data_IF_424268687175
#
_entry.id   IF_424268687175
#
_cell.length_a   1.000
_cell.length_b   1.000
_cell.length_c   1.000
_cell.angle_alpha   90.00
_cell.angle_beta   90.00
_cell.angle_gamma   90.00
#
_symmetry.space_group_name_H-M   'P 1'
#
loop_
_entity.id
_entity.type
_entity.pdbx_description
1 polymer ?
#
# COMPACT_ATOMS: atom_id res chain seq x y z
N UNK A 1 2.34 -11.15 -4.93
CA UNK A 1 0.65 -11.12 -4.37
C UNK A 1 1.00 -9.35 -3.68
N UNK A 2 -0.24 -8.34 -3.94
CA UNK A 2 0.41 -7.37 -2.72
C UNK A 2 0.36 -8.13 -1.52
N UNK A 3 1.63 -7.16 -0.59
CA UNK A 3 1.84 -7.43 0.53
C UNK A 3 0.75 -7.27 1.62
N UNK A 4 0.00 -8.09 2.15
CA UNK A 4 -0.87 -7.60 3.25
C UNK A 4 -0.51 -7.10 4.33
N UNK A 5 -1.83 -6.99 5.47
CA UNK A 5 -1.31 -6.41 6.44
C UNK A 5 -1.91 -7.13 7.61
N UNK A 6 -1.16 -7.88 8.22
CA UNK A 6 -1.18 -9.20 9.68
C UNK A 6 -2.26 -7.88 10.63
N UNK A 7 -2.73 -8.85 11.56
CA UNK A 7 -2.72 -8.33 12.80
C UNK A 7 -3.87 -7.28 12.83
N UNK A 8 -4.35 -6.93 11.98
CA UNK A 8 -5.47 -5.78 12.08
C UNK A 8 -7.11 -6.88 12.62
N UNK A 9 -7.74 -6.17 13.43
CA UNK A 9 -9.20 -6.76 13.27
C UNK A 9 -9.78 -5.93 12.60
N UNK A 10 -10.40 -7.32 12.21
CA UNK A 10 -11.67 -6.62 11.00
C UNK A 10 -13.40 -7.77 11.63
N UNK A 11 -14.36 -6.85 11.37
CA UNK A 11 -15.54 -6.97 11.69
C UNK A 11 -16.60 -6.53 10.80
N UNK A 12 -17.56 -7.31 10.19
CA UNK A 12 -18.64 -7.17 9.56
C UNK A 12 -19.88 -7.64 10.06
N UNK A 13 -20.65 -7.92 9.85
CA UNK A 13 -22.49 -7.90 10.40
C UNK A 13 -22.24 -9.34 10.58
N UNK A 14 -22.15 -10.25 9.93
CA UNK A 14 -22.09 -11.13 10.76
C UNK A 14 -20.12 -12.51 11.02
N UNK A 15 -19.56 -11.28 10.20
CA UNK A 15 -18.08 -12.05 10.70
C UNK A 15 -17.19 -10.89 11.45
N UNK A 16 -15.98 -11.61 12.50
CA UNK A 16 -15.00 -11.05 12.73
C UNK A 16 -13.98 -11.77 12.76
N UNK A 17 -13.10 -11.32 13.13
CA UNK A 17 -11.16 -11.92 12.75
C UNK A 17 -10.32 -10.76 13.09
N UNK A 18 -9.03 -11.66 13.08
CA UNK A 18 -8.03 -10.41 12.52
C UNK A 18 -7.38 -11.03 11.07
N UNK A 19 -6.71 -9.96 10.37
CA UNK A 19 -5.99 -10.20 9.24
C UNK A 19 -5.28 -11.66 9.32
N UNK A 20 -4.69 -12.17 8.37
CA UNK A 20 -3.54 -13.24 8.45
C UNK A 20 -2.24 -12.65 8.37
N UNK A 21 -1.21 -13.71 7.84
CA UNK A 21 0.18 -12.98 7.33
C UNK A 21 -0.14 -12.65 6.02
N UNK A 22 -1.05 -12.81 5.36
CA UNK A 22 -1.06 -12.24 4.01
C UNK A 22 -1.89 -11.08 4.06
N UNK A 23 -2.25 -10.75 5.04
CA UNK A 23 -3.56 -9.95 5.17
C UNK A 23 -5.20 -10.09 4.68
N UNK A 24 -5.56 -11.36 4.60
CA UNK A 24 -6.82 -12.06 4.08
C UNK A 24 -7.74 -11.78 5.49
N UNK A 25 -9.34 -11.88 5.11
CA UNK A 25 -9.96 -11.58 6.13
C UNK A 25 -10.85 -12.33 5.17
N UNK A 26 -11.70 -12.36 6.03
CA UNK A 26 -13.05 -13.73 5.53
C UNK A 26 -14.68 -12.79 5.81
N UNK A 27 -15.55 -12.20 4.31
CA UNK A 27 -16.82 -11.76 4.62
C UNK A 27 -17.37 -12.10 3.60
N UNK A 28 -19.14 -12.25 3.52
CA UNK A 28 -19.89 -11.87 2.38
C UNK A 28 -20.23 -10.52 1.89
N UNK A 29 -20.51 -11.42 0.50
CA UNK A 29 -21.09 -10.20 -0.50
C UNK A 29 -21.83 -9.08 0.28
N UNK A 30 -21.79 -7.79 -0.20
CA UNK A 30 -22.79 -6.89 0.40
C UNK A 30 -22.26 -6.17 1.59
N UNK A 31 -21.50 -6.88 2.21
CA UNK A 31 -21.34 -6.43 3.74
C UNK A 31 -20.33 -5.23 3.95
N UNK A 32 -20.32 -4.52 5.16
CA UNK A 32 -19.45 -3.10 5.11
C UNK A 32 -18.26 -3.84 6.27
N UNK A 33 -16.94 -3.47 6.47
CA UNK A 33 -15.83 -3.86 6.83
C UNK A 33 -16.08 -2.96 8.04
N UNK A 34 -15.09 -3.31 9.40
CA UNK A 34 -14.48 -1.71 10.21
C UNK A 34 -13.28 -2.81 10.41
N UNK A 35 -12.17 -1.73 10.71
CA UNK A 35 -10.67 -2.28 11.14
C UNK A 35 -10.45 -1.51 11.90
N UNK A 36 -9.35 -2.04 12.91
CA UNK A 36 -8.87 -1.86 14.25
C UNK A 36 -7.67 -2.25 14.22
N UNK A 37 -6.51 -2.02 14.77
CA UNK A 37 -5.26 -2.10 15.14
C UNK A 37 -5.64 -2.41 17.13
N UNK A 38 -5.67 -3.54 17.12
CA UNK A 38 -6.27 -3.31 18.87
C UNK A 38 -7.18 -2.35 19.19
N UNK A 39 -7.34 -1.97 20.12
CA UNK A 39 -9.00 -1.46 20.74
C UNK A 39 -9.03 0.16 19.53
N UNK A 40 -7.96 0.60 18.81
CA UNK A 40 -7.72 1.49 17.90
C UNK A 40 -8.63 2.03 17.16
N UNK A 41 -9.71 2.20 16.30
CA UNK A 41 -10.77 2.03 15.31
C UNK A 41 -9.89 3.14 13.74
N UNK A 42 -9.45 2.23 13.07
CA UNK A 42 -8.61 2.41 11.75
C UNK A 42 -9.47 3.54 10.85
N UNK A 43 -10.71 2.52 10.07
CA UNK A 43 -11.85 2.44 9.80
C UNK A 43 -12.63 1.61 9.69
N UNK A 44 -14.29 2.49 9.49
CA UNK A 44 -15.67 2.25 9.70
C UNK A 44 -16.74 1.91 7.93
N UNK A 45 -17.34 1.24 7.74
CA UNK A 45 -18.06 1.44 6.98
C UNK A 45 -17.43 0.89 5.69
N UNK A 46 -16.40 0.46 5.08
CA UNK A 46 -15.73 0.37 4.75
C UNK A 46 -16.24 -1.12 3.41
N UNK A 47 -17.07 -0.77 2.43
CA UNK A 47 -17.55 -2.08 1.11
C UNK A 47 -16.82 -3.16 0.90
N UNK A 48 -16.94 -4.46 2.08
CA UNK A 48 -16.64 -5.70 1.64
C UNK A 48 -16.15 -6.06 0.11
N UNK A 49 -14.71 -5.75 -0.28
CA UNK A 49 -14.60 -6.80 -1.85
C UNK A 49 -13.23 -7.43 -1.25
N UNK A 50 -13.06 -8.24 -2.67
CA UNK A 50 -11.61 -8.96 -2.50
C UNK A 50 -10.11 -8.69 -2.53
N UNK A 51 -10.53 -7.47 -2.48
CA UNK A 51 -8.87 -6.47 -2.37
C UNK A 51 -9.95 -4.96 -1.33
N UNK A 52 -9.22 -4.83 -0.61
CA UNK A 52 -9.38 -3.80 0.40
C UNK A 52 -7.72 -3.04 0.75
N UNK A 53 -7.89 -1.87 0.24
CA UNK A 53 -6.23 -1.01 0.65
C UNK A 53 -6.67 0.50 1.90
N UNK A 54 -5.71 0.78 1.85
CA UNK A 54 -6.23 2.00 3.18
C UNK A 54 -6.88 2.97 2.08
N UNK A 55 -6.75 3.03 1.23
CA UNK A 55 -7.24 4.38 0.32
C UNK A 55 -9.00 3.97 0.23
N UNK A 56 -9.61 2.62 0.75
CA UNK A 56 -11.13 2.51 0.47
C UNK A 56 -11.32 2.52 2.29
N UNK A 57 -10.82 3.08 2.97
CA UNK A 57 -11.24 3.48 4.72
C UNK A 57 -11.68 4.46 4.56
N UNK A 58 -11.23 5.26 3.73
CA UNK A 58 -12.39 6.79 3.61
C UNK A 58 -13.22 7.33 2.99
N UNK A 59 -14.51 7.37 2.75
CA UNK A 59 -15.60 7.52 2.30
C UNK A 59 -15.50 8.71 0.96
N UNK A 60 -14.64 9.49 1.24
CA UNK A 60 -14.48 10.70 0.11
C UNK A 60 -13.32 9.75 -1.06
N UNK A 61 -12.21 9.58 -0.47
CA UNK A 61 -11.19 9.16 -1.14
C UNK A 61 -12.06 7.96 -2.31
N UNK A 62 -12.97 7.11 -1.67
CA UNK A 62 -13.47 5.67 -2.17
C UNK A 62 -14.13 6.54 -3.87
N UNK A 63 -14.77 7.84 -3.06
CA UNK A 63 -15.74 8.25 -4.37
C UNK A 63 -14.85 8.94 -5.22
N UNK A 64 -13.93 9.29 -5.09
CA UNK A 64 -12.51 9.90 -5.88
C UNK A 64 -12.12 9.01 -6.65
N UNK A 65 -11.55 7.80 -6.09
CA UNK A 65 -11.10 6.65 -6.49
C UNK A 65 -12.13 6.29 -8.10
N UNK A 66 -13.14 6.48 -8.34
CA UNK A 66 -14.38 6.07 -9.23
C UNK A 66 -14.06 7.08 -10.36
N UNK A 67 -13.16 8.48 -10.14
CA UNK A 67 -12.85 8.96 -11.33
C UNK A 67 -12.04 9.35 -11.87
N UNK A 68 -11.08 8.24 -13.03
CA UNK A 68 -10.04 8.29 -13.47
C UNK A 68 -9.71 9.75 -13.43
N UNK A 69 -8.74 9.67 -13.84
CA UNK A 69 -7.01 10.83 -14.38
C UNK A 69 -7.44 10.41 -16.72
N UNK A 70 -6.62 11.54 -17.22
CA UNK A 70 -6.26 11.04 -18.68
C UNK A 70 -5.43 11.26 -18.27
N UNK A 71 -4.70 10.33 -19.20
CA UNK A 71 -3.60 10.52 -19.85
C UNK A 71 -2.51 11.45 -20.83
N UNK A 72 -1.23 11.00 -21.26
CA UNK A 72 -0.70 12.32 -22.23
C UNK A 72 -1.59 11.45 -23.81
N UNK A 73 -1.51 10.19 -23.49
CA UNK A 73 -2.27 9.38 -25.10
C UNK A 73 -3.80 9.33 -25.08
N UNK A 74 -4.34 10.12 -24.17
CA UNK A 74 -5.83 10.43 -24.11
C UNK A 74 -6.87 9.46 -23.49
N UNK A 75 -6.19 8.41 -22.81
CA UNK A 75 -6.22 6.94 -22.29
C UNK A 75 -6.95 7.72 -20.51
N UNK A 76 -8.31 6.94 -19.95
CA UNK A 76 -8.35 6.96 -18.78
C UNK A 76 -7.40 5.65 -17.96
N UNK A 77 -7.33 6.49 -16.92
CA UNK A 77 -6.28 5.70 -15.78
C UNK A 77 -6.57 6.42 -14.29
N UNK A 78 -6.71 5.02 -13.92
CA UNK A 78 -7.00 4.83 -11.95
C UNK A 78 -5.46 5.40 -11.45
N UNK A 79 -4.52 5.08 -12.12
CA UNK A 79 -3.07 5.38 -11.66
C UNK A 79 -2.87 7.02 -11.42
N UNK A 80 -3.34 7.76 -12.02
CA UNK A 80 -3.41 9.51 -11.92
C UNK A 80 -3.89 9.83 -10.59
N UNK A 81 -5.64 9.32 -10.47
CA UNK A 81 -6.16 9.73 -9.49
C UNK A 81 -5.50 9.01 -8.50
N UNK A 82 -4.84 7.83 -8.29
CA UNK A 82 -4.30 7.17 -7.06
C UNK A 82 -3.65 7.93 -6.14
N UNK A 83 -1.86 8.63 -7.48
CA UNK A 83 -1.37 9.10 -6.97
C UNK A 83 -1.88 10.72 -6.46
N UNK A 84 -1.91 11.08 -7.26
CA UNK A 84 -2.90 12.62 -6.26
C UNK A 84 -3.95 12.00 -5.07
N UNK A 85 -4.34 11.04 -4.83
CA UNK A 85 -5.16 10.87 -3.73
C UNK A 85 -3.28 10.59 -2.49
N UNK A 86 -3.01 9.94 -2.81
CA UNK A 86 -1.90 10.03 -2.09
C UNK A 86 -1.07 10.61 -1.66
N UNK A 87 -0.34 12.03 -2.41
CA UNK A 87 0.10 13.47 -2.61
C UNK A 87 -0.82 13.99 -1.89
N UNK A 88 -1.82 14.31 -1.16
CA UNK A 88 -2.95 15.06 -1.36
C UNK A 88 -3.78 15.14 -0.26
N UNK A 89 -3.74 13.82 0.42
CA UNK A 89 -4.64 13.31 1.58
C UNK A 89 -4.25 12.69 2.63
N UNK A 90 -3.86 13.99 3.31
CA UNK A 90 -3.42 14.13 4.52
C UNK A 90 -3.84 12.82 5.82
N UNK A 91 -4.76 12.47 6.14
CA UNK A 91 -5.89 11.41 6.72
C UNK A 91 -5.15 10.46 6.05
N UNK A 92 -4.46 9.68 5.02
CA UNK A 92 -4.56 8.61 4.23
C UNK A 92 -2.80 8.57 4.51
N UNK A 93 -1.74 9.43 4.53
CA UNK A 93 -0.87 9.20 4.44
C UNK A 93 -0.33 9.04 6.06
N UNK A 94 -1.04 10.01 6.82
CA UNK A 94 -0.81 9.37 8.90
C UNK A 94 -1.26 8.50 9.11
N UNK A 95 -2.88 8.09 8.51
CA UNK A 95 -2.59 6.42 9.28
C UNK A 95 -1.54 5.65 8.23
N UNK A 96 -1.10 5.77 6.65
CA UNK A 96 -0.56 4.87 6.55
C UNK A 96 1.38 4.94 7.19
N UNK A 97 1.62 6.16 7.66
CA UNK A 97 2.52 5.69 8.11
C UNK A 97 2.52 5.36 9.86
N UNK A 98 1.36 5.65 10.12
CA UNK A 98 1.12 5.24 11.77
C UNK A 98 1.02 3.80 11.46
N UNK A 99 0.76 2.64 10.47
CA UNK A 99 0.73 1.40 10.31
C UNK A 99 2.23 0.93 9.71
N UNK A 100 2.95 2.04 9.09
CA UNK A 100 3.85 1.36 8.75
C UNK A 100 5.20 1.36 10.21
N UNK A 101 5.01 2.63 10.91
CA UNK A 101 5.55 2.29 12.65
C UNK A 101 5.23 1.03 13.38
N UNK A 102 4.03 0.81 13.33
CA UNK A 102 3.59 -0.30 14.06
C UNK A 102 4.14 -2.27 13.66
N UNK A 103 4.35 -1.72 12.27
CA UNK A 103 5.05 -2.91 11.15
C UNK A 103 6.37 -3.43 12.55
N UNK A 104 6.15 -4.78 12.97
CA UNK A 104 7.36 -5.20 13.42
C UNK A 104 9.07 -5.22 13.07
N UNK A 105 9.13 -5.45 12.02
CA UNK A 105 10.17 -4.98 11.50
C UNK A 105 9.91 -3.68 10.79
N UNK A 106 10.52 -2.54 11.28
CA UNK A 106 10.48 -1.50 10.48
C UNK A 106 11.70 -1.49 8.84
N UNK A 107 11.84 -2.24 8.61
CA UNK A 107 11.98 -3.03 7.03
C UNK A 107 10.77 -2.88 6.04
N UNK A 108 11.22 -1.79 5.19
CA UNK A 108 10.01 -1.67 3.91
C UNK A 108 10.47 -2.11 3.24
N UNK A 109 11.32 -3.35 3.08
CA UNK A 109 11.54 -3.90 2.04
C UNK A 109 10.73 -4.44 0.85
N UNK A 110 11.41 -4.67 -0.45
CA UNK A 110 9.97 -4.80 -1.38
C UNK A 110 9.18 -6.48 -1.18
N UNK A 111 8.01 -6.71 -1.33
CA UNK A 111 7.47 -7.37 -1.31
C UNK A 111 7.01 -8.19 0.67
N UNK A 112 7.77 -7.06 1.39
CA UNK A 112 7.06 -7.49 2.68
C UNK A 112 5.77 -6.68 3.03
N UNK A 113 4.89 -7.34 3.85
CA UNK A 113 3.47 -6.70 4.17
C UNK A 113 4.04 -6.07 5.79
N UNK A 114 2.83 -5.41 6.40
CA UNK A 114 3.03 -5.36 7.46
C UNK A 114 2.72 -5.82 8.53
N UNK A 115 3.76 -6.07 8.96
CA UNK A 115 3.51 -7.54 10.45
C UNK A 115 3.28 -6.85 11.68
N UNK A 116 1.69 -6.98 12.34
CA UNK A 116 1.60 -5.85 13.89
C UNK A 116 1.46 -7.44 14.45
N UNK A 117 2.40 -7.79 15.48
CA UNK A 117 1.89 -9.10 16.34
C UNK A 117 1.17 -8.62 17.59
N UNK A 118 0.82 -9.23 18.32
CA UNK A 118 -0.28 -9.38 19.41
C UNK A 118 0.73 -8.86 20.02
N UNK A 119 2.17 -8.71 20.67
CA UNK A 119 2.87 -7.89 22.05
C UNK A 119 2.61 -6.48 21.25
N UNK A 120 2.73 -6.54 20.14
CA UNK A 120 2.64 -4.86 19.61
C UNK A 120 1.24 -4.42 20.25
N UNK A 121 0.22 -5.58 19.55
CA UNK A 121 -1.22 -5.00 19.93
C UNK A 121 -1.50 -4.73 21.85
N UNK A 122 -0.69 -5.91 22.11
CA UNK A 122 -1.16 -5.36 23.39
C UNK A 122 -0.35 -3.95 24.46
N UNK A 123 0.58 -4.10 24.16
CA UNK A 123 1.34 -2.48 24.64
C UNK A 123 0.43 -1.42 23.85
N UNK A 124 -0.14 -1.50 22.68
CA UNK A 124 -0.75 -0.63 22.43
C UNK A 124 -2.07 -0.45 23.01
N UNK A 125 -2.86 -1.54 23.07
CA UNK A 125 -3.96 -1.83 24.10
C UNK A 125 -4.13 -1.00 25.60
N UNK A 126 -2.79 -0.90 26.24
CA UNK A 126 -2.50 -0.64 27.65
C UNK A 126 -1.96 0.57 27.43
N UNK A 127 -1.41 1.40 26.53
CA UNK A 127 -1.39 2.49 26.53
C UNK A 127 -2.10 3.27 25.76
N UNK A 128 -2.84 3.13 24.95
CA UNK A 128 -3.91 3.84 24.44
C UNK A 128 -4.96 4.84 25.46
N UNK A 129 -5.52 4.02 26.47
CA UNK A 129 -6.10 4.73 27.84
C UNK A 129 -4.87 6.01 28.59
N UNK A 130 -3.87 6.23 28.24
CA UNK A 130 -3.03 7.23 29.11
C UNK A 130 -2.53 8.11 28.05
N UNK A 131 -2.84 8.54 26.74
CA UNK A 131 -2.99 9.79 26.05
C UNK A 131 -3.92 10.52 26.37
N UNK A 132 -3.31 11.49 26.39
CA UNK A 132 -3.69 12.86 26.88
C UNK A 132 -4.36 12.87 26.09
N UNK A 133 -4.57 13.01 24.65
CA UNK A 133 -5.99 13.42 23.58
C UNK A 133 -5.88 12.07 22.60
N UNK A 134 -7.05 11.65 22.38
CA UNK A 134 -6.96 10.43 21.40
C UNK A 134 -6.15 11.23 20.03
N UNK A 135 -5.55 9.95 19.56
CA UNK A 135 -4.86 10.12 17.92
C UNK A 135 -6.13 10.37 16.59
N UNK A 136 -5.50 11.53 16.52
CA UNK A 136 -5.85 12.57 15.57
C UNK A 136 -5.52 12.17 14.05
N UNK A 137 -5.66 11.19 13.04
CA UNK A 137 -5.34 11.68 11.56
C UNK A 137 -4.99 12.60 10.64
N UNK A 138 -6.22 13.32 11.16
CA UNK A 138 -6.73 14.21 10.13
C UNK A 138 -5.84 15.76 10.33
N UNK A 139 -5.10 15.79 11.38
CA UNK A 139 -3.67 16.99 11.76
C UNK A 139 -2.88 17.49 10.97
N UNK A 140 -2.49 18.39 10.70
CA UNK A 140 -1.00 18.56 9.90
C UNK A 140 -0.10 17.55 10.03
N UNK A 141 0.56 17.33 9.10
CA UNK A 141 1.82 16.27 8.94
C UNK A 141 2.97 16.19 9.85
N UNK A 142 3.49 17.52 10.22
CA UNK A 142 4.08 17.63 11.22
C UNK A 142 3.50 17.62 12.85
N UNK A 143 2.34 18.25 12.47
CA UNK A 143 1.50 17.81 14.30
C UNK A 143 1.49 16.41 14.68
N UNK A 144 1.25 15.64 12.96
CA UNK A 144 1.12 14.11 13.42
C UNK A 144 2.56 13.16 13.52
N UNK A 145 3.81 14.17 13.77
CA UNK A 145 4.45 13.27 13.39
C UNK A 145 5.47 14.03 14.40
N UNK A 146 5.02 15.22 15.37
CA UNK A 146 5.69 15.82 16.39
C UNK A 146 6.44 15.08 17.87
N UNK A 147 7.25 15.47 17.62
CA UNK A 147 8.88 14.65 18.34
C UNK A 147 9.12 15.35 19.86
N UNK A 148 9.86 14.91 20.37
CA UNK A 148 10.87 16.20 21.52
C UNK A 148 9.87 16.06 22.72
N UNK A 149 9.96 17.32 23.44
CA UNK A 149 9.11 17.64 24.64
C UNK A 149 8.09 17.59 24.41
N UNK A 150 7.39 17.50 23.13
CA UNK A 150 6.22 17.56 23.12
C UNK A 150 5.79 16.92 21.84
N UNK A 151 5.50 15.48 22.31
CA UNK A 151 4.79 14.17 21.48
C UNK A 151 3.55 14.46 21.02
N UNK A 152 3.25 14.25 19.76
CA UNK A 152 2.00 13.90 19.74
C UNK A 152 1.42 12.47 20.35
N UNK A 153 0.44 12.42 20.16
CA UNK A 153 -0.55 11.25 20.54
C UNK A 153 0.13 10.13 20.15
N UNK A 154 0.35 10.44 18.56
CA UNK A 154 0.93 8.57 18.07
C UNK A 154 2.03 8.96 18.79
N UNK A 155 3.30 9.59 18.53
CA UNK A 155 4.44 9.42 18.95
C UNK A 155 4.39 8.87 20.13
N UNK A 156 3.31 9.58 21.18
CA UNK A 156 3.29 8.84 22.73
C UNK A 156 2.95 7.39 22.96
N UNK A 157 2.45 7.08 21.72
CA UNK A 157 2.12 5.43 21.52
C UNK A 157 3.02 4.87 21.47
N UNK A 158 3.95 5.05 20.49
CA UNK A 158 4.66 4.22 19.81
C UNK A 158 5.89 4.54 21.01
N UNK A 159 6.16 5.11 21.46
CA UNK A 159 7.33 4.89 23.03
C UNK A 159 7.35 4.20 24.00
N UNK A 160 6.12 4.14 24.19
CA UNK A 160 5.62 3.12 24.77
C UNK A 160 4.83 1.46 24.39
N UNK A 161 5.68 1.42 23.01
CA UNK A 161 5.76 -0.11 22.18
C UNK A 161 6.98 -0.45 22.55
N UNK A 162 7.37 -1.86 22.80
CA UNK A 162 8.49 -2.53 22.07
C UNK A 162 8.32 -3.54 20.98
N UNK A 163 9.31 -3.57 19.99
CA UNK A 163 8.91 -3.88 19.00
C UNK A 163 10.23 -5.21 19.13
N UNK A 164 10.45 -5.74 19.92
CA UNK A 164 11.46 -6.55 20.37
C UNK A 164 10.93 -7.77 21.00
N UNK A 165 11.76 -9.13 21.31
CA UNK A 165 11.22 -9.92 22.23
C UNK A 165 10.99 -9.50 23.92
N UNK A 166 10.14 -10.00 24.35
CA UNK A 166 9.98 -10.14 25.77
C UNK A 166 11.03 -9.88 26.68
N UNK A 167 11.85 -10.71 26.48
CA UNK A 167 13.28 -10.71 27.22
C UNK A 167 14.50 -10.00 26.77
N UNK A 168 13.98 -9.27 25.51
CA UNK A 168 15.40 -8.81 25.02
C UNK A 168 15.36 -7.20 25.87
N UNK A 169 16.96 -6.88 26.03
CA UNK A 169 17.34 -5.91 26.75
C UNK A 169 16.80 -4.93 26.02
N UNK A 170 16.61 -4.48 24.96
CA UNK A 170 15.96 -3.37 24.59
C UNK A 170 14.91 -2.96 25.12
N UNK A 171 14.37 -4.09 25.47
CA UNK A 171 12.71 -4.22 26.32
C UNK A 171 12.86 -3.74 27.59
N UNK A 172 13.97 -3.33 28.46
CA UNK A 172 13.97 -2.83 29.81
C UNK A 172 13.66 -1.65 30.06
N UNK A 173 13.50 -1.19 31.28
CA UNK A 173 13.50 0.47 31.46
C UNK A 173 15.11 0.86 31.13
N UNK A 174 15.02 2.18 30.70
CA UNK A 174 16.64 2.68 30.28
C UNK A 174 17.03 2.90 31.96
N UNK A 175 18.44 2.55 32.11
CA UNK A 175 19.51 2.97 33.09
C UNK A 175 19.04 4.39 33.38
N UNK A 176 18.25 4.79 34.77
CA UNK A 176 18.54 6.14 35.07
C UNK A 176 19.32 7.03 34.67
N UNK A 177 19.66 8.46 34.63
CA UNK A 177 21.07 8.73 35.05
C UNK A 177 21.83 9.23 36.37
N UNK A 178 20.57 9.00 37.67
CA UNK A 178 20.99 8.67 38.89
C UNK A 178 22.03 6.80 38.88
N UNK A 179 21.18 6.25 38.31
CA UNK A 179 22.09 5.22 38.49
C UNK A 179 23.67 4.68 37.70
N UNK A 180 23.34 5.31 36.58
CA UNK A 180 24.64 5.78 35.69
C UNK A 180 25.85 6.82 36.96
N UNK A 181 25.27 7.74 37.13
CA UNK A 181 26.08 9.01 37.85
C UNK A 181 27.44 8.24 39.40
N UNK A 182 26.14 6.76 39.59
CA UNK A 182 26.68 6.51 40.71
C UNK A 182 27.55 5.05 40.50
N UNK A 183 27.46 4.75 39.18
CA UNK A 183 28.02 3.57 39.15
C UNK A 183 29.59 4.01 38.62
N UNK A 184 30.67 2.89 39.19
CA UNK A 184 31.69 2.93 39.09
C UNK A 184 32.50 3.30 37.46
N UNK A 185 33.95 3.77 37.30
CA UNK A 185 33.99 4.18 36.07
C UNK A 185 34.33 2.81 34.83
N UNK A 186 34.40 2.42 34.14
CA UNK A 186 35.26 1.46 33.25
C UNK A 186 36.54 1.57 33.86
N UNK A 187 37.59 0.29 34.41
CA UNK A 187 39.11 0.87 34.42
C UNK A 187 39.59 0.31 32.75
N UNK A 188 40.80 1.20 32.96
CA UNK A 188 41.54 1.28 31.29
C UNK A 188 41.97 0.18 31.49
N UNK A 189 42.73 -0.61 32.10
CA UNK A 189 43.12 -1.64 32.06
C UNK A 189 42.44 -3.24 31.92
N UNK A 190 42.59 -3.74 30.90
CA UNK A 190 41.01 -5.49 30.76
C UNK A 190 41.39 -6.28 32.00
N UNK A 191 42.46 -5.79 32.56
CA UNK A 191 42.68 -7.18 33.92
C UNK A 191 42.29 -6.60 35.24
N UNK A 192 42.27 -5.25 35.11
CA UNK A 192 41.37 -4.83 36.44
C UNK A 192 39.64 -4.66 36.57
N UNK A 193 39.00 -5.32 34.86
CA UNK A 193 37.61 -5.15 34.70
C UNK A 193 37.08 -6.42 35.55
N UNK A 194 35.90 -6.37 36.23
CA UNK A 194 35.21 -7.52 36.66
C UNK A 194 34.26 -7.87 35.81
N UNK A 195 33.81 -9.03 34.78
CA UNK A 195 32.80 -9.64 34.75
C UNK A 195 31.37 -9.31 35.01
N UNK A 196 31.22 -9.07 36.52
CA UNK A 196 30.13 -9.16 36.85
C UNK A 196 29.30 -8.04 37.31
N UNK A 197 30.37 -7.00 37.25
CA UNK A 197 30.27 -4.97 37.04
C UNK A 197 29.27 -4.65 36.12
N UNK A 198 28.51 -3.77 36.11
CA UNK A 198 28.03 -2.93 35.07
C UNK A 198 28.86 -1.47 35.37
N UNK A 199 29.49 -1.10 34.61
CA UNK A 199 30.12 -0.12 34.71
C UNK A 199 29.59 0.70 34.37
N UNK A 200 29.77 2.69 34.62
CA UNK A 200 29.24 3.88 33.92
C UNK A 200 29.08 3.44 32.49
N UNK A 201 29.93 3.22 32.06
CA UNK A 201 29.91 3.55 30.30
C UNK A 201 29.06 1.94 29.79
N UNK A 202 28.93 1.12 30.55
CA UNK A 202 28.04 -0.39 30.22
C UNK A 202 26.65 0.63 30.03
N UNK A 203 26.05 1.09 31.22
CA UNK A 203 24.99 1.40 31.84
C UNK A 203 24.74 2.87 31.27
N UNK A 204 25.45 3.44 30.01
CA UNK A 204 25.47 4.59 29.77
C UNK A 204 25.64 4.36 27.95
N UNK A 205 26.38 3.52 27.90
CA UNK A 205 25.75 2.36 26.15
C UNK A 205 24.46 1.47 26.28
N UNK A 206 24.37 1.23 27.51
CA UNK A 206 22.74 0.61 27.72
C UNK A 206 21.27 0.85 27.66
N UNK A 207 21.88 2.73 28.00
CA UNK A 207 20.38 3.70 28.17
C UNK A 207 20.49 3.86 26.64
N UNK A 208 21.85 4.41 26.24
CA UNK A 208 21.57 4.88 24.39
C UNK A 208 20.84 3.98 23.66
N UNK A 209 21.46 2.77 23.68
CA UNK A 209 20.79 1.41 23.19
C UNK A 209 19.24 1.40 22.91
N UNK A 210 18.72 1.18 24.28
CA UNK A 210 17.49 1.50 24.70
C UNK A 210 16.53 2.45 23.77
N UNK A 211 16.65 3.86 24.57
CA UNK A 211 16.41 4.99 23.35
C UNK A 211 16.24 5.05 22.21
N UNK A 212 17.52 4.70 21.60
CA UNK A 212 17.78 4.46 20.22
C UNK A 212 16.74 3.41 19.08
N UNK A 213 16.08 2.45 20.32
CA UNK A 213 15.60 1.85 19.66
C UNK A 213 13.97 1.59 19.83
N UNK A 214 13.60 2.85 20.78
CA UNK A 214 12.50 3.83 20.85
C UNK A 214 12.04 4.32 19.79
N UNK A 215 10.64 3.95 18.78
CA UNK A 215 10.34 4.01 17.52
C UNK A 215 9.61 5.37 17.86
N UNK A 216 9.60 6.46 16.71
CA UNK A 216 9.12 7.07 15.98
C UNK A 216 8.44 7.19 14.81
N UNK A 217 7.42 8.37 14.57
CA UNK A 217 7.26 8.53 13.30
C UNK A 217 8.10 9.40 12.44
N UNK A 218 9.32 10.03 12.92
CA UNK A 218 10.57 10.15 12.60
C UNK A 218 11.36 8.68 11.76
N UNK A 219 11.35 7.74 11.99
CA UNK A 219 11.60 6.46 11.66
C UNK A 219 10.83 6.30 10.19
N UNK A 220 9.70 7.02 10.01
CA UNK A 220 8.66 6.39 8.62
C UNK A 220 8.13 7.84 8.52
N UNK A 221 8.77 8.30 7.22
CA UNK A 221 8.85 10.00 6.39
C UNK A 221 7.21 9.59 5.69
N UNK A 222 7.03 10.68 4.91
CA UNK A 222 6.20 10.77 4.21
C UNK A 222 6.47 9.84 2.69
N UNK A 223 7.58 9.92 2.16
CA UNK A 223 7.61 9.40 1.22
C UNK A 223 7.64 8.07 1.13
N UNK A 224 7.97 7.05 2.79
CA UNK A 224 8.24 5.83 3.10
C UNK A 224 6.47 5.44 2.51
N UNK A 225 5.59 6.07 3.18
CA UNK A 225 4.31 5.78 2.72
C UNK A 225 3.72 6.09 1.47
N UNK A 226 4.03 6.75 0.85
CA UNK A 226 3.74 7.53 -0.54
C UNK A 226 4.49 5.82 -1.53
N UNK A 227 5.63 5.70 -1.42
CA UNK A 227 6.07 4.40 -2.07
C UNK A 227 5.68 3.22 -1.57
N UNK A 228 5.19 3.16 -0.91
CA UNK A 228 4.48 1.98 0.58
C UNK A 228 3.36 1.69 -0.40
N UNK A 229 2.14 2.41 -0.32
CA UNK A 229 1.04 2.73 -1.16
C UNK A 229 0.82 2.87 -2.33
N UNK A 230 2.11 3.26 -3.48
CA UNK A 230 2.27 3.51 -4.67
C UNK A 230 2.72 1.70 -5.12
N UNK A 231 3.46 1.49 -4.27
CA UNK A 231 4.34 0.05 -5.31
C UNK A 231 3.05 -1.01 -4.66
N UNK A 232 2.08 -0.93 -3.62
CA UNK A 232 1.04 -1.93 -3.29
C UNK A 232 0.27 -1.93 -4.42
N UNK A 233 -0.22 -0.90 -4.77
CA UNK A 233 -1.53 -0.46 -5.74
C UNK A 233 -1.16 -1.07 -7.18
N UNK A 234 0.54 -0.91 -7.53
CA UNK A 234 1.00 -1.45 -8.70
C UNK A 234 0.62 -2.88 -8.98
N UNK A 235 1.01 -3.64 -7.65
CA UNK A 235 1.36 -4.84 -7.48
C UNK A 235 -0.27 -5.45 -7.58
N UNK A 236 -0.90 -4.86 -7.09
CA UNK A 236 -2.83 -5.24 -7.69
C UNK A 236 -3.12 -4.75 -8.91
N UNK A 237 -2.75 -3.55 -9.79
CA UNK A 237 -3.23 -3.29 -10.84
C UNK A 237 -2.26 -4.22 -11.44
N UNK A 238 -1.24 -5.07 -11.88
CA UNK A 238 -0.44 -5.99 -12.41
C UNK A 238 -1.16 -7.26 -12.36
N UNK A 239 -1.78 -7.46 -11.20
CA UNK A 239 -2.43 -8.44 -10.89
C UNK A 239 -3.49 -8.81 -11.28
N UNK A 240 -4.55 -8.22 -11.54
CA UNK A 240 -5.60 -7.45 -12.12
C UNK A 240 -5.30 -7.79 -13.50
N UNK A 241 -4.64 -7.05 -14.04
CA UNK A 241 -3.61 -6.78 -15.56
C UNK A 241 -3.36 -8.30 -16.26
N UNK A 242 -3.05 -9.03 -14.96
CA UNK A 242 -2.10 -10.33 -15.75
C UNK A 242 -3.30 -11.44 -15.95
N UNK A 243 -4.80 -11.26 -15.32
CA UNK A 243 -6.17 -11.85 -15.53
C UNK A 243 -6.52 -11.72 -16.71
N UNK A 244 -6.66 -10.63 -17.57
CA UNK A 244 -6.77 -10.54 -19.01
C UNK A 244 -5.46 -10.26 -20.29
N UNK A 245 -6.24 -10.68 -21.18
CA UNK A 245 -4.77 -10.96 -22.34
C UNK A 245 -5.99 -10.17 -23.44
N UNK A 246 -5.56 -10.32 -24.69
CA UNK A 246 -6.13 -9.91 -25.99
C UNK A 246 -5.64 -11.50 -26.82
N UNK A 247 -6.72 -11.73 -27.52
CA UNK A 247 -6.63 -12.87 -28.20
C UNK A 247 -5.65 -13.12 -29.42
N UNK A 248 -4.90 -11.82 -29.56
CA UNK A 248 -3.81 -11.81 -30.33
C UNK A 248 -2.83 -10.78 -29.85
N UNK A 249 -1.75 -11.10 -29.67
CA UNK A 249 -1.02 -9.91 -29.14
C UNK A 249 0.29 -9.19 -30.19
N UNK A 250 0.19 -9.89 -31.38
CA UNK A 250 0.84 -9.43 -33.16
C UNK A 250 -0.27 -9.39 -34.06
N UNK A 251 -0.27 -8.69 -34.80
CA UNK A 251 -0.96 -9.24 -35.94
C UNK A 251 -0.63 -9.15 -37.17
N UNK A 252 -0.35 -9.77 -38.49
CA UNK A 252 0.24 -9.48 -39.46
C UNK A 252 -0.68 -9.09 -40.75
N UNK A 253 -1.06 -8.32 -41.46
CA UNK A 253 -1.93 -8.41 -42.78
C UNK A 253 -0.63 -7.52 -43.96
N UNK A 254 -0.90 -8.02 -45.42
CA UNK A 254 -0.77 -6.81 -46.27
C UNK A 254 -1.31 -5.83 -46.37
N UNK A 255 -0.68 -4.81 -46.75
CA UNK A 255 -0.88 -3.48 -46.94
C UNK A 255 -2.38 -3.60 -47.84
N UNK A 256 -2.42 -4.01 -48.37
CA UNK A 256 -3.59 -4.47 -49.63
C UNK A 256 -5.00 -4.69 -48.86
N UNK A 257 -4.63 -5.42 -47.57
CA UNK A 257 -6.06 -5.84 -47.08
C UNK A 257 -6.48 -4.81 -45.80
N UNK A 258 -7.23 -3.87 -46.34
CA UNK A 258 -8.04 -2.77 -45.82
C UNK A 258 -9.63 -3.48 -44.98
N UNK A 259 -9.61 -4.50 -45.04
CA UNK A 259 -10.79 -5.11 -44.55
C UNK A 259 -10.87 -4.91 -42.55
N UNK A 260 -11.93 -5.03 -42.16
CA UNK A 260 -12.19 -4.93 -40.49
C UNK A 260 -11.68 -5.73 -40.11
N UNK A 261 -10.71 -5.80 -39.31
CA UNK A 261 -10.49 -6.75 -38.29
C UNK A 261 -10.73 -6.56 -37.03
N UNK A 262 -10.66 -7.86 -35.98
CA UNK A 262 -11.02 -7.55 -34.46
C UNK A 262 -10.06 -8.71 -33.66
N UNK A 263 -9.92 -7.38 -32.90
CA UNK A 263 -9.24 -8.15 -31.12
C UNK A 263 -10.37 -8.47 -30.23
N UNK A 264 -9.97 -9.13 -29.67
CA UNK A 264 -11.19 -9.34 -28.41
C UNK A 264 -10.27 -9.47 -26.63
N UNK A 265 -10.57 -8.82 -25.82
CA UNK A 265 -10.12 -9.00 -24.44
C UNK A 265 -10.71 -10.42 -24.13
N UNK A 266 -10.09 -11.18 -23.39
CA UNK A 266 -10.09 -12.31 -22.46
C UNK A 266 -9.54 -12.37 -21.26
N UNK A 267 -10.17 -13.24 -20.58
CA UNK A 267 -9.97 -13.41 -19.42
C UNK A 267 -9.77 -14.98 -19.06
N UNK A 268 -8.63 -15.16 -18.05
CA UNK A 268 -8.37 -16.55 -17.76
C UNK A 268 -9.01 -17.09 -16.70
N UNK A 269 -9.81 -18.01 -16.99
CA UNK A 269 -10.79 -18.83 -16.89
C UNK A 269 -12.03 -18.49 -16.74
N UNK A 270 -12.74 -17.69 -16.97
CA UNK A 270 -13.85 -16.53 -17.13
C UNK A 270 -14.22 -16.28 -18.62
N UNK A 271 -15.32 -15.24 -18.52
CA UNK A 271 -15.78 -14.80 -19.40
C UNK A 271 -15.53 -13.01 -19.38
N UNK A 272 -14.78 -12.41 -19.97
CA UNK A 272 -14.37 -11.14 -19.37
C UNK A 272 -16.29 -10.22 -19.58
N UNK A 273 -16.11 -9.35 -18.02
CA UNK A 273 -17.01 -8.47 -17.64
C UNK A 273 -16.24 -7.45 -17.54
N UNK A 274 -16.91 -5.94 -18.41
CA UNK A 274 -16.28 -4.99 -18.33
C UNK A 274 -17.40 -4.01 -18.39
N UNK A 275 -17.09 -2.54 -17.53
CA UNK A 275 -17.79 -1.77 -17.30
C UNK A 275 -17.85 -0.80 -18.43
N UNK A 276 -16.74 -0.95 -19.10
CA UNK A 276 -16.02 0.13 -19.89
C UNK A 276 -14.70 -0.22 -21.00
N UNK A 277 -14.61 -0.19 -22.55
CA UNK A 277 -13.49 0.10 -22.93
C UNK A 277 -13.53 1.69 -23.90
N UNK A 278 -12.07 1.46 -24.46
CA UNK A 278 -11.67 2.54 -25.05
C UNK A 278 -10.18 1.60 -25.87
N UNK A 279 -10.13 2.34 -27.18
CA UNK A 279 -8.80 2.41 -27.58
C UNK A 279 -8.75 3.44 -28.62
N UNK A 280 -6.88 3.56 -28.94
CA UNK A 280 -6.44 4.64 -29.37
C UNK A 280 -5.39 3.29 -30.68
N UNK A 281 -4.89 4.44 -31.87
CA UNK A 281 -3.68 3.45 -32.10
C UNK A 281 -2.20 4.76 -32.53
N UNK A 282 -1.13 4.07 -31.77
CA UNK A 282 -0.27 5.03 -31.67
C UNK A 282 0.26 5.66 -32.78
N UNK A 283 -0.17 5.12 -34.29
CA UNK A 283 -0.10 5.74 -35.52
C UNK A 283 -1.29 5.90 -35.99
N UNK A 284 -2.23 6.78 -35.96
CA UNK A 284 -3.44 6.72 -37.02
C UNK A 284 -3.66 6.28 -38.23
N UNK A 285 -2.50 6.90 -39.16
CA UNK A 285 -2.12 6.79 -40.63
C UNK A 285 -1.87 5.11 -40.89
N UNK A 286 -1.35 4.92 -39.86
CA UNK A 286 -1.15 2.91 -40.42
C UNK A 286 -2.40 2.48 -40.26
N UNK A 287 -2.51 2.02 -38.63
CA UNK A 287 -3.86 1.58 -38.93
C UNK A 287 -5.03 2.61 -37.66
N UNK A 288 -5.79 2.10 -38.47
CA UNK A 288 -7.48 3.19 -37.65
C UNK A 288 -7.98 2.08 -37.09
N UNK A 289 -8.61 2.59 -35.79
CA UNK A 289 -9.49 2.17 -34.66
C UNK A 289 -10.87 2.12 -35.55
N UNK A 290 -11.58 1.35 -35.81
CA UNK A 290 -13.50 1.38 -36.53
C UNK A 290 -13.96 1.60 -35.02
N UNK A 291 -14.17 0.81 -34.14
CA UNK A 291 -15.04 0.96 -33.25
C UNK A 291 -14.21 0.19 -32.37
N UNK A 292 -15.46 0.43 -30.93
CA UNK A 292 -14.92 -0.76 -29.38
C UNK A 292 -16.16 -1.21 -28.83
N UNK A 293 -16.78 -1.79 -28.12
CA UNK A 293 -17.60 -2.39 -27.29
C UNK A 293 -17.24 -3.22 -26.33
N UNK A 294 -17.92 -2.28 -25.07
CA UNK A 294 -17.43 -2.88 -23.79
C UNK A 294 -18.13 -4.43 -23.62
N UNK A 295 -19.38 -4.34 -24.32
CA UNK A 295 -20.45 -5.38 -24.12
C UNK A 295 -19.54 -7.18 -24.97
N UNK A 296 -18.91 -6.65 -26.27
CA UNK A 296 -18.80 -7.47 -27.01
C UNK A 296 -16.82 -7.78 -26.61
N UNK A 297 -16.73 -6.76 -25.46
CA UNK A 297 -15.27 -6.95 -25.20
C UNK A 297 -14.11 -6.47 -26.54
N UNK A 298 -14.30 -5.88 -27.38
CA UNK A 298 -14.12 -5.67 -28.63
C UNK A 298 -13.64 -4.57 -29.36
N UNK A 299 -12.27 -4.83 -29.81
CA UNK A 299 -11.73 -3.58 -30.76
C UNK A 299 -11.49 -3.91 -32.23
N UNK A 300 -12.08 -3.49 -33.29
CA UNK A 300 -12.69 -3.27 -34.59
C UNK A 300 -11.46 -2.08 -34.96
N UNK A 301 -10.35 -2.71 -35.98
CA UNK A 301 -9.39 -1.84 -36.86
C UNK A 301 -9.41 -2.14 -38.11
N UNK A 302 -8.68 -1.71 -38.95
CA UNK A 302 -8.47 -1.86 -40.11
C UNK A 302 -7.09 -1.48 -40.62
N UNK A 303 -6.26 -1.59 -41.20
CA UNK A 303 -4.97 -1.48 -42.06
C UNK A 303 -5.39 -0.29 -43.11
N UNK A 304 -4.43 1.34 -42.89
CA UNK A 304 -4.76 2.17 -44.08
C UNK A 304 -2.97 2.27 -44.36
N UNK A 305 -1.81 2.03 -43.82
CA UNK A 305 -0.55 2.26 -44.24
C UNK A 305 0.17 1.23 -45.11
N UNK A 306 1.59 1.94 -45.34
CA UNK A 306 2.03 0.69 -46.94
C UNK A 306 3.31 -0.14 -46.10
N UNK A 307 3.07 -0.71 -47.02
CA UNK A 307 4.34 -2.02 -46.61
C UNK A 307 5.29 -1.50 -45.89
N UNK A 308 5.75 -2.30 -44.58
CA UNK A 308 6.81 -2.02 -43.83
C UNK A 308 6.47 -0.92 -42.48
N UNK A 309 5.13 -0.65 -42.43
CA UNK A 309 4.49 0.15 -42.12
C UNK A 309 4.21 -0.59 -39.91
N UNK A 310 4.26 0.07 -39.14
CA UNK A 310 3.60 -0.88 -37.87
C UNK A 310 3.57 0.53 -36.70
N UNK A 311 2.47 -0.02 -36.03
CA UNK A 311 1.31 0.51 -35.03
C UNK A 311 1.39 -0.10 -34.04
N UNK A 312 0.72 0.10 -32.84
CA UNK A 312 0.18 -0.47 -31.46
C UNK A 312 -0.97 0.17 -31.27
N UNK A 313 -2.10 -0.73 -31.11
CA UNK A 313 -3.07 -0.65 -31.05
C UNK A 313 -3.14 -0.63 -29.07
N UNK A 314 -3.71 0.49 -28.72
CA UNK A 314 -3.58 0.12 -27.04
C UNK A 314 -5.14 0.10 -27.10
N UNK A 315 -5.27 -1.00 -26.09
CA UNK A 315 -6.86 -1.11 -25.74
C UNK A 315 -6.56 -1.07 -24.53
N UNK A 316 -7.87 0.11 -23.81
CA UNK A 316 -7.56 0.19 -22.22
C UNK A 316 -8.95 0.01 -21.89
N UNK A 317 -9.63 -0.79 -20.92
CA UNK A 317 -10.70 -1.17 -20.19
C UNK A 317 -10.90 -1.48 -18.70
N UNK A 318 -11.87 -1.48 -18.38
CA UNK A 318 -12.56 -0.97 -16.73
C UNK A 318 -13.20 -2.24 -16.55
N UNK A 319 -12.63 -3.54 -16.06
CA UNK A 319 -13.69 -4.52 -15.24
C UNK A 319 -14.84 -4.45 -14.56
N UNK A 320 -15.96 -4.90 -14.28
CA UNK A 320 -16.88 -4.66 -13.48
C UNK A 320 -16.18 -4.94 -12.46
N UNK A 321 -16.78 -4.32 -11.64
CA UNK A 321 -16.70 -4.03 -9.80
C UNK A 321 -15.42 -3.59 -9.69
N UNK A 322 -14.39 -2.59 -10.45
CA UNK A 322 -13.28 -2.15 -9.61
C UNK A 322 -13.10 -1.60 -10.34
N UNK A 323 -12.58 -0.01 -9.71
CA UNK A 323 -12.24 1.40 -10.64
C UNK A 323 -11.04 1.32 -11.32
N UNK A 324 -10.28 0.26 -11.21
CA UNK A 324 -8.85 0.29 -11.67
C UNK A 324 -9.20 -0.17 -13.16
N UNK A 325 -8.65 0.58 -13.96
CA UNK A 325 -7.98 0.31 -15.76
C UNK A 325 -7.45 -0.57 -15.65
N UNK A 326 -7.40 -1.41 -17.28
CA UNK A 326 -6.16 -2.31 -17.65
C UNK A 326 -5.89 -1.87 -18.60
N UNK A 327 -4.71 -1.64 -19.12
CA UNK A 327 -4.25 -1.34 -20.43
C UNK A 327 -3.48 -2.86 -20.83
N UNK A 328 -3.85 -2.75 -22.30
CA UNK A 328 -3.36 -3.83 -23.29
C UNK A 328 -3.00 -3.15 -24.46
N UNK A 329 -1.87 -4.19 -25.07
CA UNK A 329 -1.37 -3.61 -26.77
C UNK A 329 -1.64 -4.72 -27.61
N UNK A 330 -1.51 -4.73 -28.89
CA UNK A 330 -1.61 -5.10 -29.70
C UNK A 330 -0.94 -4.55 -30.83
N UNK A 331 0.35 -5.22 -31.42
CA UNK A 331 1.42 -5.18 -32.27
C UNK A 331 0.23 -5.21 -33.81
N UNK A 332 0.97 -4.06 -34.39
CA UNK A 332 0.19 -4.47 -35.93
C UNK A 332 0.90 -4.73 -37.09
N UNK A 333 1.48 -5.06 -37.56
CA UNK A 333 2.28 -5.18 -38.75
C UNK A 333 2.39 -5.45 -40.19
N UNK A 334 2.28 -3.69 -40.98
CA UNK A 334 1.59 -4.05 -42.39
C UNK A 334 3.11 -4.74 -43.50
N UNK A 335 2.56 -5.70 -43.95
CA UNK A 335 3.76 -6.12 -45.01
C UNK A 335 3.30 -6.20 -46.34
#
# INVERSE_FOLDING_TARGET
MPAGISGLTYSTASRNGTTDVNGHFNYYPGERLSFRVGNLQLAEGVPARPVVTPLEFFPDVRAALEIPGTTDEGLQSHRLTEQQLIQNHVTLINLTRFLLALNWSLNLSNGQGIDIRDRVITQLNAALPNLSTPIDFNVPESDFAKGGDSLSPANQLLQSICFYPADDELCEDPPSESEIANADPRPDEEEDRDENVEYREDLQSKRDRILNAVRSLEDVDVEDAEGYLTRELDTITTRLGNRYYLDDYVAEFPASDTTIKTVQVRKIADQPQLDTIEAISTRDQDVVVHSFGWQSASVEYFVAGESGGESELLVNFRPEGNYRWVKKQLRVLIQ
#
